data_IF_898339525300
#
_entry.id   IF_898339525300
#
_cell.length_a   1.000
_cell.length_b   1.000
_cell.length_c   1.000
_cell.angle_alpha   90.00
_cell.angle_beta   90.00
_cell.angle_gamma   90.00
#
_symmetry.space_group_name_H-M   'P 1'
#
loop_
_entity.id
_entity.type
_entity.pdbx_description
1 polymer ?
#
# COMPACT_ATOMS: atom_id res chain seq x y z
N UNK A 1 4.05 -5.17 -0.49
CA UNK A 1 5.59 -5.90 -0.92
C UNK A 1 5.67 -7.01 -0.53
N UNK A 2 5.43 -7.79 -1.14
CA UNK A 2 5.62 -9.30 -0.72
C UNK A 2 7.12 -9.67 -0.18
N UNK A 3 8.10 -9.10 -1.65
CA UNK A 3 9.10 -9.52 -2.28
C UNK A 3 9.94 -8.73 -2.14
N UNK A 4 10.97 -7.67 -2.07
CA UNK A 4 12.27 -6.98 -2.61
C UNK A 4 13.02 -7.35 -4.25
N UNK A 5 13.05 -8.55 -4.23
CA UNK A 5 13.86 -8.47 -5.25
C UNK A 5 12.45 -9.05 -6.64
N UNK A 6 10.88 -9.10 -6.29
CA UNK A 6 9.86 -8.94 -7.77
C UNK A 6 9.76 -7.68 -7.99
N UNK A 7 9.97 -7.49 -9.26
CA UNK A 7 9.82 -6.56 -9.82
C UNK A 7 8.51 -5.63 -9.94
N UNK A 8 7.36 -6.66 -9.82
CA UNK A 8 6.12 -5.49 -9.96
C UNK A 8 5.83 -5.04 -8.36
N UNK A 9 6.50 -5.82 -7.26
CA UNK A 9 6.29 -5.11 -5.96
C UNK A 9 6.97 -3.94 -5.48
N UNK A 10 8.32 -4.08 -6.12
CA UNK A 10 9.20 -2.82 -6.04
C UNK A 10 8.51 -1.83 -6.73
N UNK A 11 7.85 -2.51 -8.07
CA UNK A 11 7.32 -0.81 -8.65
C UNK A 11 6.23 -0.51 -7.96
N UNK A 12 5.19 -1.59 -7.44
CA UNK A 12 3.93 -1.07 -6.50
C UNK A 12 4.41 -0.15 -5.01
N UNK A 13 5.40 -0.57 -4.73
CA UNK A 13 6.34 0.28 -3.43
C UNK A 13 6.72 1.61 -3.95
N UNK A 14 7.53 1.75 -5.12
CA UNK A 14 8.19 2.85 -5.26
C UNK A 14 7.80 3.99 -5.75
N UNK A 15 6.36 3.31 -6.70
CA UNK A 15 5.41 4.73 -7.59
C UNK A 15 4.75 5.46 -6.78
N UNK A 16 4.06 4.78 -5.68
CA UNK A 16 3.06 6.23 -4.54
C UNK A 16 4.51 6.15 -3.44
N UNK A 17 5.68 5.73 -3.31
CA UNK A 17 5.79 6.35 -2.47
C UNK A 17 6.58 7.92 -3.47
N UNK A 18 7.03 7.51 -4.07
CA UNK A 18 8.11 8.62 -5.49
C UNK A 18 6.89 9.83 -5.33
N UNK A 19 5.45 9.12 -6.07
CA UNK A 19 4.69 10.11 -5.68
C UNK A 19 4.38 10.80 -4.67
N UNK A 20 3.87 10.67 -3.72
CA UNK A 20 3.26 10.93 -2.43
C UNK A 20 4.72 11.55 -1.85
N UNK A 21 6.05 11.44 -1.59
CA UNK A 21 7.09 12.11 -1.59
C UNK A 21 6.87 13.25 -2.32
N UNK A 22 7.14 13.50 -3.52
CA UNK A 22 7.20 14.50 -4.14
C UNK A 22 6.30 15.43 -4.51
N UNK A 23 5.13 15.27 -3.75
CA UNK A 23 3.87 16.03 -3.63
C UNK A 23 4.11 16.62 -1.93
N UNK A 24 4.37 16.15 -1.10
CA UNK A 24 4.87 16.30 0.02
C UNK A 24 6.19 17.31 0.51
N UNK A 25 7.47 17.66 -0.35
CA UNK A 25 8.00 18.25 -0.87
C UNK A 25 7.62 19.67 -1.65
N UNK A 26 6.90 19.99 -2.22
CA UNK A 26 6.40 20.75 -3.03
C UNK A 26 5.32 21.58 -1.74
N UNK A 27 4.74 20.79 -1.32
CA UNK A 27 3.74 21.36 -0.25
C UNK A 27 5.17 22.21 0.60
N UNK A 28 5.62 21.42 1.13
CA UNK A 28 6.88 22.40 2.15
C UNK A 28 7.72 23.26 1.47
N UNK A 29 7.81 23.19 0.20
CA UNK A 29 8.85 24.40 -0.73
C UNK A 29 7.49 25.60 -0.72
N UNK A 30 6.24 25.03 -0.93
CA UNK A 30 5.09 26.70 -1.12
C UNK A 30 5.07 27.17 -0.22
N UNK A 31 4.74 26.32 0.79
CA UNK A 31 4.91 27.26 2.35
C UNK A 31 5.95 27.56 2.98
N UNK A 32 7.14 27.42 2.30
CA UNK A 32 8.13 27.50 3.53
C UNK A 32 8.83 29.05 2.51
N UNK A 33 8.43 29.09 1.26
CA UNK A 33 8.96 29.87 0.12
C UNK A 33 7.51 30.46 -0.10
N UNK A 34 6.69 31.20 0.69
CA UNK A 34 5.20 31.77 0.34
C UNK A 34 5.52 33.51 0.24
N UNK A 35 5.45 33.76 -0.63
CA UNK A 35 5.50 35.31 -1.40
C UNK A 35 4.25 35.92 -1.63
N UNK A 36 3.61 36.39 -0.78
CA UNK A 36 2.50 36.76 -1.39
C UNK A 36 2.50 38.21 -2.47
N UNK A 37 3.73 39.02 -2.62
CA UNK A 37 3.87 39.74 -3.56
C UNK A 37 5.04 39.24 -5.01
N UNK A 38 5.31 37.80 -4.74
CA UNK A 38 5.90 37.19 -6.07
C UNK A 38 5.30 36.63 -7.33
N UNK A 39 5.59 36.41 -8.13
CA UNK A 39 5.74 36.03 -9.65
C UNK A 39 5.42 33.98 -9.22
N UNK A 40 4.28 34.05 -8.90
CA UNK A 40 3.28 32.72 -8.69
C UNK A 40 3.46 31.66 -9.96
N UNK A 41 3.46 32.16 -11.21
CA UNK A 41 3.45 31.43 -12.20
C UNK A 41 5.06 31.14 -12.24
N UNK A 42 6.22 31.75 -12.07
CA UNK A 42 7.52 31.79 -12.17
C UNK A 42 7.84 30.40 -10.96
N UNK A 43 7.52 31.06 -10.33
CA UNK A 43 7.31 30.27 -8.85
C UNK A 43 7.00 28.04 -9.27
N UNK A 44 5.53 28.49 -9.42
CA UNK A 44 5.21 27.10 -9.63
C UNK A 44 5.96 26.44 -11.03
N UNK A 45 6.37 27.27 -11.84
CA UNK A 45 7.13 26.52 -13.13
C UNK A 45 8.41 25.73 -12.49
N UNK A 46 8.73 26.45 -11.44
CA UNK A 46 10.30 25.81 -10.97
C UNK A 46 9.75 24.73 -10.36
N UNK A 47 8.65 24.38 -9.51
CA UNK A 47 8.42 23.22 -9.07
C UNK A 47 8.00 22.12 -9.41
N UNK A 48 8.12 22.27 -11.04
CA UNK A 48 7.58 21.41 -12.33
C UNK A 48 9.32 20.41 -12.60
N UNK A 49 9.54 20.00 -12.00
CA UNK A 49 10.69 19.03 -11.92
C UNK A 49 10.60 17.76 -11.28
N UNK A 50 10.88 16.62 -11.60
CA UNK A 50 10.45 15.23 -11.09
C UNK A 50 11.75 14.91 -10.36
N UNK A 51 12.72 15.70 -9.33
CA UNK A 51 13.68 15.74 -9.20
C UNK A 51 13.26 15.74 -7.52
N UNK A 52 13.43 14.76 -6.65
CA UNK A 52 13.00 14.79 -5.43
C UNK A 52 14.43 15.38 -5.22
N UNK A 53 15.98 15.01 -5.02
CA UNK A 53 17.12 15.26 -5.13
C UNK A 53 17.55 17.06 -4.93
N UNK A 54 16.63 17.80 -6.08
CA UNK A 54 16.42 19.28 -6.19
C UNK A 54 15.00 19.60 -5.50
N UNK A 55 14.55 19.28 -5.39
CA UNK A 55 13.21 19.89 -4.28
C UNK A 55 13.77 19.44 -2.90
N UNK A 56 14.48 18.56 -2.55
CA UNK A 56 15.25 18.00 -0.99
C UNK A 56 16.22 19.36 -0.52
N UNK A 57 17.01 19.91 -1.73
CA UNK A 57 18.05 20.62 -1.71
C UNK A 57 17.89 22.10 -1.73
N UNK A 58 16.67 22.35 -2.59
CA UNK A 58 16.07 23.72 -1.92
C UNK A 58 15.27 23.48 -0.21
N UNK A 59 14.72 22.70 -0.22
CA UNK A 59 14.39 22.84 2.05
C UNK A 59 15.14 22.95 2.47
N UNK A 60 16.23 22.01 1.99
CA UNK A 60 17.99 22.34 2.89
C UNK A 60 18.65 23.19 3.09
N UNK A 61 18.23 24.42 2.00
CA UNK A 61 18.66 25.69 2.17
C UNK A 61 17.80 26.77 2.71
N UNK A 62 16.87 26.57 2.49
CA UNK A 62 15.29 27.22 3.26
C UNK A 62 15.01 27.23 4.70
N UNK A 63 14.97 25.80 5.11
CA UNK A 63 14.56 25.19 6.27
C UNK A 63 15.36 24.58 7.04
N UNK A 64 16.67 24.56 6.90
CA UNK A 64 17.58 23.68 7.04
C UNK A 64 18.16 21.89 8.05
N UNK A 65 17.08 22.05 6.88
CA UNK A 65 16.87 20.30 7.02
C UNK A 65 17.94 19.62 7.09
N UNK A 66 18.40 18.08 7.24
CA UNK A 66 19.56 17.55 7.22
C UNK A 66 18.96 15.97 7.27
N UNK A 67 19.40 14.93 5.82
CA UNK A 67 19.21 13.95 6.07
C UNK A 67 20.57 12.95 6.53
N UNK A 68 20.40 11.73 7.28
CA UNK A 68 21.47 11.23 6.74
C UNK A 68 22.18 10.42 5.88
N UNK A 69 23.38 9.79 5.31
CA UNK A 69 23.45 9.26 4.45
C UNK A 69 22.75 7.93 3.99
N UNK A 70 22.50 7.20 4.51
CA UNK A 70 21.49 6.51 4.04
C UNK A 70 19.65 6.69 3.47
N UNK A 71 19.55 7.89 4.51
CA UNK A 71 18.49 8.64 3.63
C UNK A 71 18.84 9.35 2.35
N UNK A 72 19.95 10.05 2.24
CA UNK A 72 20.17 10.69 0.78
C UNK A 72 20.34 9.07 -0.12
N UNK A 73 20.98 8.05 0.25
CA UNK A 73 21.44 7.13 -0.61
C UNK A 73 19.94 6.38 -1.11
N UNK A 74 18.84 6.58 -0.41
CA UNK A 74 17.22 6.58 -0.52
C UNK A 74 16.25 7.14 -1.35
N UNK A 75 16.70 8.61 -1.17
CA UNK A 75 16.36 9.48 -2.26
C UNK A 75 16.51 9.57 -3.53
N UNK A 76 17.69 9.45 -3.70
CA UNK A 76 18.61 9.28 -4.92
C UNK A 76 17.70 8.02 -5.71
N UNK A 77 17.61 7.13 -4.96
CA UNK A 77 16.93 5.78 -5.86
C UNK A 77 15.99 5.96 -6.32
N UNK A 78 15.19 7.21 -5.17
CA UNK A 78 13.46 7.25 -5.34
C UNK A 78 13.82 8.29 -6.86
N UNK A 79 14.43 9.39 -6.79
CA UNK A 79 14.82 9.99 -8.01
C UNK A 79 15.06 9.54 -9.17
N UNK A 80 16.27 8.65 -9.08
CA UNK A 80 16.36 7.91 -10.66
C UNK A 80 15.03 7.07 -10.75
N UNK A 81 14.45 6.66 -10.28
CA UNK A 81 13.24 5.61 -10.23
C UNK A 81 12.28 6.70 -11.25
N UNK A 82 12.02 7.37 -10.38
CA UNK A 82 10.87 8.55 -10.97
C UNK A 82 11.24 9.54 -11.84
N UNK A 83 12.30 10.08 -12.26
CA UNK A 83 12.90 10.23 -13.51
C UNK A 83 12.57 9.45 -14.86
N UNK A 84 13.18 8.44 -14.91
CA UNK A 84 13.82 7.37 -15.46
C UNK A 84 13.41 5.83 -15.96
N UNK A 85 13.49 4.91 -14.50
CA UNK A 85 13.03 3.91 -14.81
C UNK A 85 11.47 3.31 -15.04
N UNK A 86 11.04 4.24 -14.01
CA UNK A 86 9.42 4.27 -14.65
C UNK A 86 8.69 3.94 -16.08
N UNK A 87 9.75 4.48 -16.96
CA UNK A 87 9.47 4.20 -18.88
C UNK A 87 10.45 3.25 -18.93
N UNK A 88 11.14 2.83 -18.14
CA UNK A 88 12.31 1.70 -18.96
C UNK A 88 11.34 0.40 -19.45
N UNK A 89 10.37 0.07 -18.57
CA UNK A 89 9.60 -0.99 -18.83
C UNK A 89 8.66 -0.91 -20.55
N UNK A 90 8.63 0.09 -20.76
CA UNK A 90 8.03 0.74 -22.25
C UNK A 90 9.14 0.82 -23.44
N UNK A 91 10.24 0.49 -23.18
CA UNK A 91 10.97 1.12 -24.46
C UNK A 91 11.24 -0.12 -25.18
N UNK A 92 11.36 0.59 -26.53
CA UNK A 92 11.93 -0.82 -27.32
C UNK A 92 13.14 -1.54 -27.70
N UNK A 93 14.41 -1.01 -26.43
CA UNK A 93 15.80 -1.25 -26.27
C UNK A 93 15.17 -2.90 -25.81
N UNK A 94 16.20 -3.96 -26.33
CA UNK A 94 16.30 -5.16 -26.03
C UNK A 94 16.41 -5.13 -24.47
N UNK A 95 15.50 -5.83 -23.51
CA UNK A 95 15.09 -6.34 -22.24
C UNK A 95 16.51 -7.11 -21.21
N UNK A 96 17.42 -6.87 -22.13
CA UNK A 96 19.19 -7.22 -21.66
C UNK A 96 19.68 -6.49 -20.35
N UNK A 97 18.83 -4.64 -20.15
CA UNK A 97 18.91 -4.23 -19.46
C UNK A 97 18.61 -4.45 -17.82
N UNK A 98 19.05 -5.70 -17.66
CA UNK A 98 18.72 -6.17 -15.99
C UNK A 98 17.70 -4.96 -14.92
N UNK A 99 16.34 -5.64 -14.70
CA UNK A 99 15.81 -4.32 -14.19
C UNK A 99 16.50 -3.96 -13.08
N UNK A 100 16.83 -2.36 -12.79
CA UNK A 100 17.82 -2.02 -11.91
C UNK A 100 17.28 -2.26 -10.82
N UNK A 101 15.81 -1.55 -10.53
CA UNK A 101 14.92 -1.15 -9.36
C UNK A 101 15.06 -2.25 -8.00
N UNK A 102 14.81 -3.35 -8.48
CA UNK A 102 14.39 -4.15 -7.64
C UNK A 102 16.74 -4.63 -7.54
N UNK A 103 17.18 -4.35 -7.87
CA UNK A 103 19.08 -5.05 -8.14
C UNK A 103 19.55 -3.56 -6.73
N UNK A 104 18.44 -2.57 -7.10
CA UNK A 104 19.08 -0.91 -6.30
C UNK A 104 18.52 -1.30 -5.02
N UNK A 105 17.41 -1.70 -4.72
CA UNK A 105 16.61 -1.91 -3.47
C UNK A 105 17.40 -2.79 -2.21
N UNK A 106 17.70 -3.84 -3.30
CA UNK A 106 18.15 -5.24 -2.54
C UNK A 106 20.19 -5.15 -1.73
N UNK A 107 20.68 -4.06 -2.84
CA UNK A 107 21.40 -3.59 -2.33
C UNK A 107 22.05 -2.57 -1.42
N UNK A 108 20.38 -1.60 -1.54
CA UNK A 108 20.86 -0.81 -0.36
C UNK A 108 20.47 -1.13 1.01
N UNK A 109 19.43 -2.70 1.10
CA UNK A 109 19.00 -2.90 2.13
C UNK A 109 19.79 -3.84 2.79
N UNK A 110 21.39 -4.72 2.07
CA UNK A 110 22.06 -5.66 1.75
C UNK A 110 23.57 -4.60 2.70
N UNK A 111 23.49 -3.21 2.25
CA UNK A 111 24.55 -2.17 2.54
C UNK A 111 24.46 -1.61 4.00
N UNK A 112 22.99 -1.18 3.95
CA UNK A 112 22.25 -0.71 5.38
C UNK A 112 22.16 -1.54 6.68
N UNK A 113 20.98 -2.65 6.03
CA UNK A 113 21.11 -3.44 7.44
C UNK A 113 22.07 -4.40 7.64
N UNK A 114 23.02 -4.75 6.79
CA UNK A 114 24.13 -5.52 7.14
C UNK A 114 23.51 -6.62 7.26
N UNK A 115 22.51 -7.60 6.41
CA UNK A 115 22.34 -8.84 6.16
C UNK A 115 23.03 -9.00 4.85
N UNK A 116 23.07 -10.31 4.78
CA UNK A 116 23.36 -11.11 3.27
C UNK A 116 21.80 -11.45 2.98
N UNK A 117 21.52 -10.56 2.55
CA UNK A 117 20.29 -10.79 1.41
C UNK A 117 20.71 -11.25 0.15
N UNK A 118 20.76 -12.87 0.02
CA UNK A 118 20.96 -13.79 -0.95
C UNK A 118 20.35 -13.08 -2.34
N UNK A 119 20.72 -12.44 -3.37
CA UNK A 119 20.41 -12.10 -4.70
C UNK A 119 20.04 -13.01 -5.52
N UNK A 120 20.13 -14.05 -5.16
CA UNK A 120 20.09 -15.22 -6.12
C UNK A 120 19.01 -16.74 -5.24
N UNK A 121 18.92 -16.88 -4.52
CA UNK A 121 18.26 -17.70 -3.83
C UNK A 121 16.69 -17.96 -4.03
N UNK A 122 15.90 -17.00 -3.77
CA UNK A 122 14.41 -17.52 -4.43
C UNK A 122 13.72 -16.15 -4.63
N UNK A 123 13.18 -15.96 -5.68
CA UNK A 123 13.00 -15.33 -6.09
C UNK A 123 11.09 -15.11 -5.69
N UNK A 124 10.69 -16.30 -4.99
CA UNK A 124 9.56 -16.61 -3.94
C UNK A 124 10.05 -16.42 -2.71
N UNK A 125 10.55 -15.92 -1.94
CA UNK A 125 10.81 -15.75 -0.62
C UNK A 125 10.17 -14.22 -0.10
N UNK A 126 9.74 -14.36 0.79
CA UNK A 126 8.63 -13.19 1.49
C UNK A 126 9.93 -12.34 2.10
N UNK A 127 9.40 -11.00 1.91
CA UNK A 127 10.51 -10.00 3.01
C UNK A 127 10.30 -10.42 4.59
N UNK A 128 11.26 -10.58 5.00
CA UNK A 128 11.35 -10.80 6.93
C UNK A 128 10.60 -9.40 7.08
N UNK A 129 9.80 -9.38 8.28
CA UNK A 129 9.05 -8.28 9.09
C UNK A 129 10.37 -7.27 9.54
N UNK A 130 11.78 -7.63 10.15
CA UNK A 130 12.97 -6.63 10.13
C UNK A 130 13.12 -5.60 8.75
N UNK A 131 13.03 -6.55 7.68
CA UNK A 131 13.79 -5.89 6.56
C UNK A 131 12.40 -5.06 6.33
N UNK A 132 11.35 -5.28 6.48
CA UNK A 132 9.93 -4.24 6.52
C UNK A 132 9.79 -2.75 7.33
N UNK A 133 10.23 -3.33 8.16
CA UNK A 133 10.48 -2.17 9.65
C UNK A 133 11.57 -1.54 9.28
N UNK A 134 13.01 -2.15 9.06
CA UNK A 134 14.22 -0.95 8.46
C UNK A 134 13.51 -0.32 7.40
N UNK A 135 12.87 -0.61 6.04
CA UNK A 135 12.32 0.30 5.14
C UNK A 135 11.57 1.38 5.50
N UNK A 136 10.21 1.05 6.63
CA UNK A 136 9.37 1.95 6.80
C UNK A 136 10.38 3.12 7.73
N UNK A 137 11.68 2.67 8.66
CA UNK A 137 12.36 3.43 9.35
C UNK A 137 12.87 4.47 8.44
N UNK A 138 13.54 4.16 7.52
CA UNK A 138 13.98 5.07 6.29
C UNK A 138 13.35 5.81 6.19
N UNK A 139 12.35 5.39 5.60
CA UNK A 139 11.06 6.16 5.20
C UNK A 139 10.62 7.13 6.19
N UNK A 140 10.32 6.78 7.11
CA UNK A 140 9.80 7.55 8.06
C UNK A 140 10.90 8.65 8.99
N UNK A 141 12.35 8.53 8.76
CA UNK A 141 13.09 9.45 8.77
C UNK A 141 13.45 10.85 7.62
N UNK A 142 12.64 10.17 6.46
CA UNK A 142 12.65 10.81 5.78
C UNK A 142 11.40 12.08 5.58
N UNK A 143 10.24 11.63 6.04
CA UNK A 143 8.68 11.76 5.30
C UNK A 143 8.90 12.44 6.98
N UNK A 144 9.06 12.40 7.62
CA UNK A 144 8.43 13.07 9.22
C UNK A 144 9.00 14.53 9.63
N UNK A 145 9.96 14.71 8.95
CA UNK A 145 11.17 16.09 9.37
C UNK A 145 10.68 17.00 8.03
N UNK A 146 10.02 16.69 6.99
CA UNK A 146 9.49 17.11 6.03
C UNK A 146 7.99 17.53 6.48
N UNK A 147 7.33 16.60 6.91
CA UNK A 147 5.63 16.85 7.15
C UNK A 147 5.84 18.14 8.39
N UNK A 148 6.72 18.12 9.40
CA UNK A 148 6.81 19.06 10.60
C UNK A 148 7.58 20.33 9.57
N UNK A 149 7.85 20.12 8.94
CA UNK A 149 8.53 22.06 8.21
C UNK A 149 6.54 22.25 7.85
N UNK A 150 6.35 21.04 6.43
CA UNK A 150 4.82 21.43 6.54
C UNK A 150 3.57 22.37 7.72
N UNK A 151 3.45 21.49 8.67
CA UNK A 151 3.07 21.83 9.91
C UNK A 151 3.44 23.33 10.48
N UNK A 152 4.74 23.38 10.85
CA UNK A 152 5.19 24.98 11.18
C UNK A 152 5.09 25.89 10.35
N UNK A 153 5.04 25.58 9.11
CA UNK A 153 5.18 26.75 8.04
C UNK A 153 3.44 26.99 7.50
N UNK A 154 3.02 26.16 8.01
CA UNK A 154 1.30 26.55 7.78
C UNK A 154 0.77 26.97 9.24
N UNK A 155 0.77 26.81 10.62
CA UNK A 155 1.20 27.27 10.98
C UNK A 155 1.44 29.08 11.40
N UNK A 156 2.43 29.21 10.80
CA UNK A 156 2.94 30.46 10.63
C UNK A 156 2.31 31.41 10.04
N UNK A 157 1.98 30.77 9.07
CA UNK A 157 0.89 31.28 7.81
C UNK A 157 -0.39 31.47 8.72
N UNK A 158 -1.03 31.06 9.50
CA UNK A 158 -2.30 30.94 9.85
C UNK A 158 -3.44 30.07 9.07
N UNK A 159 -2.69 29.14 8.43
CA UNK A 159 -3.46 27.76 7.54
C UNK A 159 -3.11 26.86 8.21
N UNK A 160 -4.79 26.57 8.67
CA UNK A 160 -5.13 25.27 9.58
C UNK A 160 -5.36 24.16 8.55
N UNK A 161 -4.15 23.62 8.47
CA UNK A 161 -3.81 21.86 7.68
C UNK A 161 -4.44 21.12 8.71
N UNK A 162 -4.92 21.20 9.61
CA UNK A 162 -5.63 20.11 10.91
C UNK A 162 -6.65 19.11 10.22
N UNK A 163 -7.20 18.96 9.32
CA UNK A 163 -8.03 17.93 8.86
C UNK A 163 -7.44 16.95 8.15
N UNK A 164 -6.49 16.02 7.98
CA UNK A 164 -6.15 14.78 8.38
C UNK A 164 -7.64 14.42 8.67
N UNK A 165 -7.91 13.32 7.27
CA UNK A 165 -9.11 12.32 8.12
C UNK A 165 -8.46 11.26 8.88
N UNK A 166 -8.66 11.04 9.68
CA UNK A 166 -8.26 10.40 10.63
C UNK A 166 -8.58 8.59 9.99
N UNK A 167 -9.02 8.10 9.73
CA UNK A 167 -9.67 6.87 8.69
C UNK A 167 -8.97 6.69 7.44
N UNK A 168 -7.77 7.56 7.09
CA UNK A 168 -7.22 7.64 5.63
C UNK A 168 -6.05 6.88 5.99
N UNK A 169 -5.32 6.38 4.67
CA UNK A 169 -3.68 5.89 4.72
C UNK A 169 -3.22 7.00 5.45
N UNK A 170 -3.61 8.16 5.47
CA UNK A 170 -2.43 9.17 5.96
C UNK A 170 -2.33 9.86 6.92
N UNK A 171 -3.55 9.32 7.67
CA UNK A 171 -3.87 9.92 9.25
C UNK A 171 -2.40 8.51 9.75
N UNK A 172 -2.39 7.40 9.61
CA UNK A 172 -1.66 6.65 10.21
C UNK A 172 0.05 7.19 10.04
N UNK A 173 0.10 7.28 8.82
CA UNK A 173 1.71 8.26 8.49
C UNK A 173 1.68 9.25 9.42
N UNK A 174 1.00 10.29 9.08
CA UNK A 174 1.38 11.78 9.45
C UNK A 174 0.96 11.91 11.06
N UNK A 175 -0.38 11.24 11.15
CA UNK A 175 -0.69 11.32 13.16
C UNK A 175 0.11 9.99 13.76
N UNK A 176 -0.44 8.98 12.97
CA UNK A 176 0.27 7.84 14.23
C UNK A 176 1.68 7.56 14.09
N UNK A 177 2.44 7.88 12.97
CA UNK A 177 3.94 7.99 12.47
C UNK A 177 4.19 6.13 12.61
N UNK A 178 2.81 5.81 12.14
CA UNK A 178 3.04 3.77 11.50
C UNK A 178 3.85 4.13 9.89
N UNK A 179 4.93 3.50 9.69
CA UNK A 179 5.65 3.47 8.63
C UNK A 179 5.52 1.27 7.93
N UNK A 180 5.02 0.55 8.78
CA UNK A 180 4.95 -0.48 8.70
C UNK A 180 2.82 -1.02 9.02
N UNK A 181 2.68 -2.29 8.37
CA UNK A 181 0.91 -2.51 8.47
C UNK A 181 1.28 -3.79 9.52
N UNK A 182 2.52 -3.85 10.01
CA UNK A 182 2.43 -5.38 10.88
C UNK A 182 1.28 -4.79 11.91
N UNK A 183 0.63 -4.03 12.68
CA UNK A 183 -0.22 -4.37 13.40
C UNK A 183 -1.69 -4.50 12.96
N UNK A 184 -2.05 -4.48 12.25
CA UNK A 184 -3.18 -4.42 11.52
C UNK A 184 -3.28 -5.64 10.68
N UNK A 185 -2.01 -6.10 10.68
CA UNK A 185 -2.18 -7.81 10.22
C UNK A 185 -2.13 -8.69 11.41
N UNK A 186 -1.54 -8.35 12.27
CA UNK A 186 -1.87 -8.96 14.17
C UNK A 186 -3.51 -8.55 14.06
N UNK A 187 -4.20 -7.62 14.34
CA UNK A 187 -5.56 -7.40 14.13
C UNK A 187 -6.34 -7.99 13.65
N UNK A 188 -6.03 -7.92 12.11
CA UNK A 188 -6.60 -9.37 11.37
C UNK A 188 -6.83 -10.62 11.62
N UNK A 189 -5.39 -10.96 11.82
CA UNK A 189 -5.49 -12.06 12.38
C UNK A 189 -6.05 -12.59 13.85
N UNK A 190 -6.23 -11.62 14.84
CA UNK A 190 -7.00 -11.42 16.01
C UNK A 190 -8.84 -11.67 16.01
N UNK A 191 -8.91 -10.73 15.13
CA UNK A 191 -10.17 -10.76 14.40
C UNK A 191 -10.88 -12.28 13.56
N UNK A 192 -9.76 -12.90 12.81
CA UNK A 192 -10.47 -13.89 12.09
C UNK A 192 -10.79 -15.11 13.34
N UNK A 193 -9.64 -15.12 14.40
CA UNK A 193 -9.41 -16.01 15.44
C UNK A 193 -10.67 -16.03 16.54
N UNK A 194 -11.41 -14.41 16.84
CA UNK A 194 -12.20 -14.29 17.48
C UNK A 194 -13.89 -14.89 16.58
N UNK A 195 -13.91 -14.66 14.94
CA UNK A 195 -14.93 -14.60 14.47
C UNK A 195 -14.76 -16.57 14.31
N UNK A 196 -13.45 -16.80 14.21
CA UNK A 196 -14.33 -18.62 14.26
C UNK A 196 -14.06 -19.07 15.72
N UNK A 197 -13.87 -18.86 17.11
CA UNK A 197 -14.27 -18.74 18.20
C UNK A 197 -15.95 -18.87 18.42
N UNK A 198 -16.32 -17.95 18.09
CA UNK A 198 -17.60 -17.65 17.98
C UNK A 198 -18.80 -18.83 17.23
N UNK A 199 -19.65 -19.24 18.54
CA UNK A 199 -20.42 -20.11 17.60
C UNK A 199 -21.79 -19.50 16.77
N UNK A 200 -21.85 -18.47 17.41
CA UNK A 200 -22.96 -17.47 16.77
C UNK A 200 -22.70 -17.09 14.90
N UNK A 201 -21.79 -16.71 14.88
CA UNK A 201 -21.10 -16.84 13.36
C UNK A 201 -21.03 -18.09 12.73
N UNK A 202 -20.52 -19.45 13.54
CA UNK A 202 -20.54 -20.57 12.90
C UNK A 202 -22.00 -21.29 12.28
N UNK A 203 -23.02 -20.58 13.15
CA UNK A 203 -24.30 -21.12 13.29
C UNK A 203 -25.23 -20.06 11.98
N UNK A 204 -24.53 -18.81 12.45
CA UNK A 204 -25.18 -18.13 11.09
C UNK A 204 -24.47 -18.45 9.24
N UNK A 205 -22.94 -18.82 9.12
CA UNK A 205 -22.83 -19.33 8.26
C UNK A 205 -23.78 -20.91 7.83
N UNK A 206 -23.83 -21.74 9.25
CA UNK A 206 -24.65 -23.35 8.66
C UNK A 206 -26.17 -22.34 8.02
N UNK A 207 -26.48 -21.38 8.59
CA UNK A 207 -27.87 -21.04 7.83
C UNK A 207 -28.10 -20.81 6.75
N UNK A 208 -26.70 -19.85 6.02
CA UNK A 208 -26.42 -19.54 5.06
C UNK A 208 -26.18 -20.86 4.28
N UNK A 209 -25.56 -21.47 4.30
CA UNK A 209 -25.12 -22.85 4.02
C UNK A 209 -26.03 -23.63 3.49
N UNK A 210 -27.28 -23.61 4.00
CA UNK A 210 -28.55 -24.41 3.85
C UNK A 210 -29.41 -23.54 2.05
N UNK A 211 -29.12 -22.19 2.51
CA UNK A 211 -29.73 -21.70 1.08
C UNK A 211 -28.54 -21.76 0.03
N UNK A 212 -27.46 -21.41 0.13
CA UNK A 212 -26.34 -21.23 -0.73
C UNK A 212 -25.31 -22.21 -0.80
N UNK A 213 -25.18 -23.23 -1.69
CA UNK A 213 -23.69 -24.41 -1.45
C UNK A 213 -22.45 -23.29 -1.71
N UNK A 214 -21.41 -23.70 -0.71
CA UNK A 214 -20.23 -23.04 -0.77
C UNK A 214 -19.69 -23.46 -1.73
N UNK A 215 -19.03 -22.40 -2.76
CA UNK A 215 -17.81 -22.97 -4.22
C UNK A 215 -16.50 -23.97 -3.72
N UNK A 216 -16.70 -24.80 -4.30
CA UNK A 216 -15.81 -25.67 -4.44
C UNK A 216 -14.52 -25.20 -4.54
N UNK A 217 -13.90 -24.94 -3.60
CA UNK A 217 -12.26 -24.05 -3.87
C UNK A 217 -11.44 -25.16 -3.54
N UNK A 218 -11.82 -26.53 -4.29
CA UNK A 218 -11.02 -27.30 -3.87
C UNK A 218 -9.35 -28.11 -4.13
N UNK A 219 -9.32 -26.62 -5.06
CA UNK A 219 -7.75 -26.70 -6.07
C UNK A 219 -6.98 -26.38 -5.05
N UNK A 220 -7.44 -25.50 -4.13
CA UNK A 220 -7.12 -24.54 -2.99
C UNK A 220 -6.15 -24.49 -1.80
N UNK A 221 -5.20 -24.99 -1.38
CA UNK A 221 -4.59 -24.85 0.13
C UNK A 221 -5.10 -23.67 0.71
N UNK A 222 -5.62 -24.63 2.11
CA UNK A 222 -6.26 -23.43 3.03
C UNK A 222 -5.68 -22.16 3.54
N UNK A 223 -4.27 -22.34 3.22
CA UNK A 223 -3.48 -21.13 3.70
C UNK A 223 -3.65 -20.42 2.68
N UNK A 224 -3.60 -20.23 1.67
CA UNK A 224 -3.67 -19.74 0.18
C UNK A 224 -5.29 -18.86 0.29
N UNK A 225 -6.40 -19.61 0.63
CA UNK A 225 -7.70 -18.83 0.92
C UNK A 225 -7.62 -18.07 1.76
N UNK A 226 -6.60 -18.66 3.27
CA UNK A 226 -6.69 -17.48 4.06
C UNK A 226 -5.87 -15.68 3.85
N UNK A 227 -4.40 -16.48 2.86
CA UNK A 227 -3.94 -15.41 2.30
C UNK A 227 -4.65 -14.33 1.64
N UNK A 228 -5.86 -14.85 0.90
CA UNK A 228 -6.65 -13.99 -0.14
C UNK A 228 -6.98 -13.41 0.69
N UNK A 229 -7.76 -13.46 1.55
CA UNK A 229 -8.19 -13.07 2.35
C UNK A 229 -7.88 -11.49 2.92
N UNK A 230 -6.86 -11.97 3.22
CA UNK A 230 -5.38 -10.37 3.64
C UNK A 230 -5.00 -9.72 2.28
N UNK A 231 -5.17 -9.88 1.32
CA UNK A 231 -4.12 -9.28 -0.23
C UNK A 231 -5.15 -9.93 -1.06
N UNK A 232 -5.52 -8.45 -1.72
CA UNK A 232 -5.95 -8.22 -2.75
C UNK A 232 -5.44 -8.93 -3.95
N UNK A 233 -4.31 -8.66 -3.92
CA UNK A 233 -3.17 -9.51 -5.18
C UNK A 233 -3.45 -11.06 -4.93
N UNK A 234 -3.33 -11.57 -3.71
CA UNK A 234 -4.00 -12.81 -3.82
C UNK A 234 -5.18 -13.18 -4.30
N UNK A 235 -6.55 -12.30 -3.97
CA UNK A 235 -7.30 -12.79 -4.32
C UNK A 235 -7.77 -12.89 -5.78
N UNK A 236 -7.12 -12.16 -6.87
CA UNK A 236 -6.65 -12.39 -8.03
C UNK A 236 -6.82 -13.66 -8.94
N UNK A 237 -5.56 -14.49 -8.22
CA UNK A 237 -5.80 -16.21 -8.34
C UNK A 237 -7.16 -16.91 -8.23
N UNK A 238 -7.72 -16.67 -7.08
CA UNK A 238 -8.98 -17.03 -6.80
C UNK A 238 -10.06 -16.65 -7.31
N UNK A 239 -9.81 -15.95 -7.71
CA UNK A 239 -10.80 -14.47 -9.43
C UNK A 239 -11.31 -15.54 -10.23
N UNK A 240 -10.04 -16.04 -10.83
CA UNK A 240 -10.41 -17.41 -12.54
C UNK A 240 -10.95 -18.24 -11.86
N UNK A 241 -10.40 -19.16 -10.57
CA UNK A 241 -11.36 -20.22 -10.23
C UNK A 241 -12.74 -19.33 -10.21
N UNK A 242 -12.64 -18.97 -9.57
CA UNK A 242 -14.32 -18.63 -8.99
C UNK A 242 -15.55 -18.48 -10.11
N UNK A 243 -14.67 -17.99 -11.49
CA UNK A 243 -15.08 -17.46 -13.04
C UNK A 243 -15.26 -18.60 -13.34
N UNK A 244 -14.45 -19.42 -13.26
CA UNK A 244 -14.70 -20.98 -14.06
C UNK A 244 -15.96 -21.54 -13.62
N UNK A 245 -16.00 -21.56 -12.40
CA UNK A 245 -16.92 -22.39 -11.62
C UNK A 245 -18.20 -22.18 -11.68
N UNK A 246 -18.29 -20.00 -12.08
CA UNK A 246 -19.50 -20.20 -12.23
C UNK A 246 -19.66 -20.29 -14.33
N UNK A 247 -19.01 -20.53 -14.57
CA UNK A 247 -19.77 -20.76 -16.08
C UNK A 247 -19.77 -22.26 -16.44
N UNK A 248 -18.99 -23.23 -15.46
CA UNK A 248 -19.00 -24.68 -15.47
C UNK A 248 -20.15 -25.56 -15.00
N UNK A 249 -20.84 -24.54 -13.68
CA UNK A 249 -21.27 -25.24 -12.78
C UNK A 249 -23.24 -25.32 -13.08
N UNK A 250 -23.00 -26.76 -13.25
CA UNK A 250 -24.80 -26.72 -13.39
C UNK A 250 -25.71 -26.91 -12.16
N UNK A 251 -24.60 -26.18 -11.15
CA UNK A 251 -25.35 -26.34 -9.88
C UNK A 251 -26.19 -25.13 -10.18
N UNK A 252 -25.24 -24.32 -10.62
CA UNK A 252 -26.21 -22.51 -10.00
C UNK A 252 -27.27 -22.41 -11.51
N UNK A 253 -28.25 -22.37 -11.34
CA UNK A 253 -29.42 -22.29 -11.87
C UNK A 253 -28.98 -20.99 -12.41
N UNK A 254 -29.14 -19.99 -11.72
CA UNK A 254 -29.40 -18.58 -11.98
C UNK A 254 -28.04 -17.56 -11.32
N UNK A 255 -27.41 -17.56 -12.32
CA UNK A 255 -25.75 -16.73 -11.83
C UNK A 255 -26.06 -15.02 -10.88
N UNK A 256 -27.00 -14.90 -11.84
CA UNK A 256 -27.60 -13.12 -11.26
C UNK A 256 -27.92 -13.18 -9.96
N UNK A 257 -29.39 -13.84 -9.53
CA UNK A 257 -29.66 -13.97 -8.23
C UNK A 257 -28.37 -14.43 -7.21
N UNK A 258 -27.81 -15.41 -7.52
CA UNK A 258 -26.46 -15.84 -6.51
C UNK A 258 -25.30 -14.41 -6.42
N UNK A 259 -25.03 -13.94 -7.23
CA UNK A 259 -24.37 -12.62 -7.36
C UNK A 259 -24.89 -11.03 -6.30
N UNK A 260 -26.03 -11.36 -6.80
CA UNK A 260 -26.85 -10.06 -6.55
C UNK A 260 -27.45 -10.75 -4.92
N UNK A 261 -27.52 -12.09 -4.26
CA UNK A 261 -27.55 -12.26 -2.97
C UNK A 261 -26.10 -11.95 -2.36
N UNK A 262 -24.93 -12.66 -2.58
CA UNK A 262 -23.37 -12.96 -2.15
C UNK A 262 -23.24 -11.01 -2.29
N UNK A 263 -23.73 -10.60 -2.86
CA UNK A 263 -23.35 -8.60 -2.71
C UNK A 263 -23.92 -8.09 -1.78
N UNK A 264 -25.53 -8.49 -1.64
CA UNK A 264 -26.50 -7.95 -0.41
C UNK A 264 -26.15 -8.39 1.18
N UNK A 265 -25.37 -10.09 1.44
CA UNK A 265 -24.89 -10.51 2.16
C UNK A 265 -23.94 -9.42 2.90
N UNK A 266 -22.84 -9.14 1.92
CA UNK A 266 -21.87 -8.11 2.47
C UNK A 266 -21.91 -6.68 2.62
N UNK A 267 -23.01 -6.04 1.91
CA UNK A 267 -23.60 -4.86 2.51
C UNK A 267 -24.34 -4.80 3.18
N UNK A 268 -25.21 -6.00 3.55
CA UNK A 268 -26.08 -5.00 4.80
C UNK A 268 -25.96 -5.30 6.02
N UNK A 269 -25.68 -4.26 7.11
CA UNK A 269 -25.42 -4.12 8.30
C UNK A 269 -26.52 -5.50 9.00
N UNK A 270 -25.90 -6.31 9.33
CA UNK A 270 -27.21 -7.51 9.55
C UNK A 270 -27.89 -6.93 11.36
N UNK A 271 -28.89 -6.17 11.25
CA UNK A 271 -29.89 -5.92 11.95
C UNK A 271 -30.38 -7.59 12.86
N UNK A 272 -29.65 -8.02 13.78
CA UNK A 272 -30.56 -8.58 14.13
C UNK A 272 -31.75 -8.67 15.16
N UNK A 273 -32.14 -8.04 14.42
CA UNK A 273 -34.22 -7.94 14.95
C UNK A 273 -34.69 -9.19 14.81
N UNK A 274 -34.80 -10.38 15.29
CA UNK A 274 -35.66 -11.52 15.39
C UNK A 274 -36.69 -11.56 13.92
N UNK A 275 -36.15 -11.85 12.73
CA UNK A 275 -36.83 -12.33 11.82
C UNK A 275 -36.92 -13.73 11.87
N UNK A 276 -38.07 -14.17 12.34
CA UNK A 276 -38.42 -15.61 11.99
C UNK A 276 -39.47 -15.80 10.89
N UNK A 277 -39.51 -14.95 10.00
CA UNK A 277 -40.46 -15.27 8.33
C UNK A 277 -39.42 -15.05 7.18
N UNK A 278 -37.97 -15.37 7.16
CA UNK A 278 -37.01 -15.51 5.98
C UNK A 278 -37.54 -17.00 6.02
N UNK A 279 -39.01 -17.58 5.68
CA UNK A 279 -38.79 -18.98 5.27
C UNK A 279 -39.88 -19.36 4.38
N UNK A 280 -40.28 -18.56 3.37
CA UNK A 280 -41.31 -18.56 2.49
C UNK A 280 -40.52 -17.70 0.69
N UNK A 281 -39.76 -18.27 0.41
CA UNK A 281 -39.57 -18.30 -1.41
C UNK A 281 -38.93 -19.34 -1.54
#
# INVERSE_FOLDING_TARGET
>A
MENFSSEVDVFEFFYPLAVGYERLLKVAIILSEHDPFGDTKKFEKGLKTHSHEKLVKCLENTCNIKFLNREKEFISILTEFYKSDRYNRFNFEPVFNTNSEPIKLTKFIQKHFKDELYPDVDATAYNSIEHCKFIGEVVSNIVNPIYEIVQKQAEELGIFITEIDYLSKASKIFLWKEFNFEDEDILQAEIMFYLLKDSFMLQKAQQISKHIRCLPFEYAEEDDLLMALRSDKKKIIFKENQKTFYEESEEIINLEERLEYMYELMLKEFDCEDDEDICKT
#
